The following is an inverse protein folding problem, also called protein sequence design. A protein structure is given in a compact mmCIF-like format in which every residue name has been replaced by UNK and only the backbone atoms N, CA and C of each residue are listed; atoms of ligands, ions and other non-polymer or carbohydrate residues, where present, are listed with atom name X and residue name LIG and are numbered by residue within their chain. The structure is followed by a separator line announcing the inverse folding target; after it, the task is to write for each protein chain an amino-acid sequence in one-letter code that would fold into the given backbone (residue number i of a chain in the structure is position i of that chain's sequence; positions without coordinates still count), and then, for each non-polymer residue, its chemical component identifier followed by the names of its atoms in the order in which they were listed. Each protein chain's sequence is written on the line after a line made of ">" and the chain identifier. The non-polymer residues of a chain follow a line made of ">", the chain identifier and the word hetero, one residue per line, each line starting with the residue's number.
data_IF_430219555969
#
_entry.id   IF_430219555969
#
_cell.length_a   1.000
_cell.length_b   1.000
_cell.length_c   1.000
_cell.angle_alpha   90.00
_cell.angle_beta   90.00
_cell.angle_gamma   90.00
#
_symmetry.space_group_name_H-M   'P 1'
#
loop_
_entity.id
_entity.type
_entity.pdbx_description
1 polymer ?
#
# COMPACT_ATOMS: atom_id res chain seq x y z
N UNK A 1 10.02 -15.87 3.73
CA UNK A 1 8.71 -15.76 3.07
C UNK A 1 8.68 -15.77 1.69
N UNK A 2 7.46 -16.45 1.30
CA UNK A 2 7.51 -17.05 -0.32
C UNK A 2 6.99 -15.89 -0.75
N UNK A 3 7.43 -15.13 -2.19
CA UNK A 3 6.67 -14.15 -2.63
C UNK A 3 6.75 -14.11 -4.23
N UNK A 4 5.23 -13.44 -4.23
CA UNK A 4 5.03 -13.73 -5.74
C UNK A 4 4.83 -12.42 -6.67
N UNK A 5 5.30 -11.14 -6.32
CA UNK A 5 4.81 -10.05 -6.80
C UNK A 5 5.46 -8.85 -6.51
N UNK A 6 5.31 -8.03 -6.99
CA UNK A 6 6.41 -6.74 -6.45
C UNK A 6 5.02 -5.88 -5.97
N UNK A 7 4.96 -4.33 -5.40
CA UNK A 7 3.95 -3.55 -5.34
C UNK A 7 4.65 -1.93 -5.58
N UNK A 8 3.84 -1.37 -5.52
CA UNK A 8 4.20 0.37 -5.25
C UNK A 8 3.06 1.01 -4.07
N UNK A 9 3.70 1.60 -2.87
CA UNK A 9 2.67 2.35 -1.61
C UNK A 9 3.00 3.59 -2.34
N UNK A 10 1.89 4.68 -2.37
CA UNK A 10 1.87 5.62 -2.40
C UNK A 10 1.49 6.26 -1.09
N UNK A 11 2.48 7.24 -0.36
CA UNK A 11 2.04 7.17 1.27
C UNK A 11 1.73 8.96 0.78
N UNK A 12 0.29 9.05 1.70
CA UNK A 12 -0.42 10.45 1.24
C UNK A 12 0.44 11.52 2.87
N UNK A 13 1.12 12.94 2.33
CA UNK A 13 2.04 13.49 2.89
C UNK A 13 1.16 15.06 3.01
N UNK A 14 0.21 15.22 3.76
CA UNK A 14 -0.22 16.65 4.07
C UNK A 14 1.06 18.22 3.57
N UNK A 15 1.05 18.66 2.73
CA UNK A 15 1.84 20.33 2.37
C UNK A 15 1.09 20.91 3.26
N UNK A 16 1.67 20.79 4.63
CA UNK A 16 1.20 22.35 5.22
C UNK A 16 1.07 23.59 4.92
N UNK A 17 2.26 24.21 3.97
CA UNK A 17 2.49 25.29 3.11
C UNK A 17 1.42 25.90 2.30
N UNK A 18 1.17 24.84 1.81
CA UNK A 18 0.12 24.46 0.19
C UNK A 18 -1.18 24.24 0.65
N UNK A 19 -1.49 23.33 1.81
CA UNK A 19 -2.62 22.79 2.16
C UNK A 19 -3.24 21.67 0.91
N UNK A 20 -2.47 21.00 -0.04
CA UNK A 20 -2.57 20.35 -0.77
C UNK A 20 -1.90 18.81 0.09
N UNK A 21 -2.91 17.50 -0.32
CA UNK A 21 -2.50 16.53 -0.05
C UNK A 21 -0.84 16.21 -1.67
N UNK A 22 0.08 16.25 -1.05
CA UNK A 22 0.76 15.10 -1.69
C UNK A 22 0.78 13.67 -1.86
N UNK A 23 1.55 12.73 -2.65
CA UNK A 23 1.65 11.80 -2.42
C UNK A 23 3.37 11.46 -2.69
N UNK A 24 3.43 10.67 -1.78
CA UNK A 24 5.17 9.93 -1.98
C UNK A 24 5.22 8.57 -2.42
N UNK A 25 5.86 7.92 -3.54
CA UNK A 25 5.92 7.19 -4.28
C UNK A 25 7.24 6.06 -3.42
N UNK A 26 6.93 4.73 -3.38
CA UNK A 26 7.54 3.44 -2.79
C UNK A 26 7.01 2.50 -3.21
N UNK A 27 8.54 2.23 -4.38
CA UNK A 27 8.58 0.74 -5.07
C UNK A 27 9.17 -0.32 -4.00
N UNK A 28 8.45 -1.18 -3.66
CA UNK A 28 8.78 -2.75 -2.81
C UNK A 28 8.81 -4.04 -3.71
N UNK A 29 9.59 -4.92 -3.82
CA UNK A 29 10.31 -5.97 -4.36
C UNK A 29 10.07 -7.31 -3.48
N UNK A 30 9.29 -8.04 -3.86
CA UNK A 30 9.15 -8.72 -3.41
C UNK A 30 8.35 -9.38 -2.33
N UNK A 31 7.15 -9.11 -2.34
CA UNK A 31 6.09 -9.02 -1.88
C UNK A 31 5.00 -10.31 -1.96
N UNK A 32 4.63 -11.08 -1.24
CA UNK A 32 3.34 -11.85 -1.10
C UNK A 32 1.91 -11.33 -1.75
N UNK A 33 1.28 -10.97 -2.72
CA UNK A 33 0.19 -10.01 -2.68
C UNK A 33 -0.87 -11.64 -3.02
N UNK A 34 -2.02 -11.67 -1.95
CA UNK A 34 -3.25 -12.36 -2.10
C UNK A 34 -4.19 -11.55 -2.42
N UNK A 35 -4.54 -11.28 -3.76
CA UNK A 35 -6.04 -10.48 -4.02
C UNK A 35 -6.57 -11.43 -4.78
N UNK A 36 -8.32 -11.53 -3.92
CA UNK A 36 -8.97 -12.74 -4.59
C UNK A 36 -10.01 -11.39 -5.31
N UNK A 37 -9.92 -11.55 -6.15
CA UNK A 37 -11.05 -10.80 -7.64
C UNK A 37 -11.92 -12.20 -7.70
N UNK A 38 -12.68 -12.20 -6.33
CA UNK A 38 -13.79 -13.32 -6.08
C UNK A 38 -14.84 -12.33 -6.77
N UNK A 39 -15.28 -12.70 -8.17
CA UNK A 39 -16.77 -12.38 -8.73
C UNK A 39 -17.67 -13.67 -7.77
N UNK A 40 -18.10 -13.30 -6.64
CA UNK A 40 -19.47 -13.12 -6.14
C UNK A 40 -20.40 -12.86 -6.57
N UNK A 41 -20.84 -13.72 -7.79
CA UNK A 41 -22.49 -13.89 -7.52
C UNK A 41 -23.49 -14.73 -6.61
N UNK A 42 -23.55 -13.49 -5.73
CA UNK A 42 -24.52 -13.99 -5.00
C UNK A 42 -25.78 -13.67 -4.84
N UNK A 43 -26.93 -13.59 -4.59
CA UNK A 43 -28.33 -12.89 -4.99
C UNK A 43 -28.24 -12.46 -3.29
N UNK A 44 -29.26 -11.23 -3.17
CA UNK A 44 -29.08 -10.31 -2.26
C UNK A 44 -28.33 -9.63 -1.55
N UNK A 45 -27.54 -8.09 -2.01
CA UNK A 45 -27.55 -7.55 -1.22
C UNK A 45 -25.91 -7.81 -0.27
N UNK A 46 -25.06 -8.11 -1.34
CA UNK A 46 -23.66 -8.11 -0.94
C UNK A 46 -22.50 -6.63 -1.07
N UNK A 47 -22.19 -6.28 -0.99
CA UNK A 47 -21.32 -4.75 -1.62
C UNK A 47 -20.12 -6.17 -1.95
N UNK A 48 -19.59 -5.61 -3.22
CA UNK A 48 -18.44 -6.71 -3.29
C UNK A 48 -17.02 -5.95 -2.89
N UNK A 49 -16.82 -6.66 -1.97
CA UNK A 49 -15.71 -6.60 -1.13
C UNK A 49 -14.66 -6.88 -1.62
N UNK A 50 -14.40 -5.94 -2.87
CA UNK A 50 -12.57 -6.03 -3.45
C UNK A 50 -11.69 -6.24 -2.19
N UNK A 51 -11.77 -7.52 -1.45
CA UNK A 51 -10.34 -7.85 -0.95
C UNK A 51 -9.10 -7.84 -1.69
N UNK A 52 -8.15 -7.18 -0.72
CA UNK A 52 -6.66 -7.77 -1.01
C UNK A 52 -5.67 -7.65 0.27
N UNK A 53 -5.04 -8.46 0.54
CA UNK A 53 -3.76 -9.00 1.61
C UNK A 53 -2.81 -9.44 1.23
N UNK A 54 -1.88 -8.27 1.66
CA UNK A 54 -0.33 -7.76 0.91
C UNK A 54 0.22 -8.61 1.95
N UNK A 55 1.10 -9.21 2.01
CA UNK A 55 2.43 -9.39 3.01
C UNK A 55 3.74 -9.44 2.20
N UNK A 56 4.20 -7.94 3.32
CA UNK A 56 5.32 -6.94 2.96
C UNK A 56 6.36 -7.60 3.57
N UNK A 57 7.33 -8.16 3.48
CA UNK A 57 8.76 -8.71 4.52
C UNK A 57 9.13 -7.57 4.59
N UNK A 58 9.92 -7.46 6.12
CA UNK A 58 10.30 -6.19 7.00
C UNK A 58 11.61 -5.53 5.77
N UNK A 59 12.05 -6.45 5.11
CA UNK A 59 13.49 -6.04 4.75
C UNK A 59 13.28 -5.98 3.24
N UNK A 60 12.04 -6.38 2.71
CA UNK A 60 11.69 -5.98 1.14
C UNK A 60 11.61 -4.57 0.68
N UNK A 61 12.14 -3.41 1.33
CA UNK A 61 11.92 -2.19 0.92
C UNK A 61 13.43 -1.51 1.35
N UNK A 62 14.47 -0.78 0.88
CA UNK A 62 15.31 0.38 0.81
C UNK A 62 14.96 1.33 1.86
N UNK A 63 13.82 1.70 1.82
CA UNK A 63 13.51 3.00 2.96
C UNK A 63 12.91 2.38 3.95
N UNK A 64 13.34 3.46 5.06
CA UNK A 64 12.99 2.75 6.47
C UNK A 64 11.45 3.08 6.74
N UNK A 65 10.73 2.11 7.27
CA UNK A 65 9.38 1.79 7.25
C UNK A 65 9.05 2.82 8.79
N UNK A 66 8.53 3.53 8.90
CA UNK A 66 8.30 4.32 10.17
C UNK A 66 6.35 4.11 10.58
N UNK A 67 6.30 4.01 11.76
CA UNK A 67 4.92 3.74 11.95
C UNK A 67 4.17 5.17 11.58
N UNK A 68 2.67 5.67 11.51
CA UNK A 68 2.07 6.29 10.99
C UNK A 68 2.67 7.87 11.48
N UNK A 69 2.54 8.18 12.90
CA UNK A 69 2.65 9.27 14.04
C UNK A 69 3.93 9.59 13.48
N UNK A 70 5.57 8.79 13.55
CA UNK A 70 6.64 9.03 13.05
C UNK A 70 6.75 9.45 11.98
N UNK A 71 6.08 8.98 10.47
CA UNK A 71 6.05 9.26 9.37
C UNK A 71 5.38 10.23 8.89
N UNK A 72 4.31 11.10 9.79
CA UNK A 72 3.94 12.15 9.68
C UNK A 72 4.25 13.35 9.92
N UNK A 73 5.64 13.19 11.04
CA UNK A 73 6.57 13.94 11.72
C UNK A 73 7.95 14.21 10.94
N UNK A 74 8.34 13.27 10.43
CA UNK A 74 9.68 13.52 9.61
C UNK A 74 9.43 11.81 8.15
N UNK A 75 8.54 12.08 7.30
CA UNK A 75 8.57 11.42 6.07
C UNK A 75 10.27 10.81 5.31
N UNK A 76 10.95 11.70 5.77
CA UNK A 76 12.89 12.41 5.19
C UNK A 76 13.39 10.52 4.64
N UNK A 77 13.00 10.33 3.72
CA UNK A 77 13.69 8.85 3.71
C UNK A 77 12.96 7.49 3.84
N UNK A 78 11.95 7.86 3.93
CA UNK A 78 10.97 6.48 4.82
C UNK A 78 9.75 6.41 4.36
N UNK A 79 8.84 5.25 4.91
CA UNK A 79 7.51 4.64 4.26
C UNK A 79 6.78 4.58 5.24
N UNK A 80 5.51 4.10 5.07
CA UNK A 80 4.72 3.90 6.00
C UNK A 80 3.59 3.05 5.40
N UNK A 81 2.72 2.28 5.98
CA UNK A 81 1.70 1.56 5.79
C UNK A 81 0.20 1.72 6.21
N UNK A 82 -0.20 3.29 6.47
CA UNK A 82 -1.50 3.83 7.09
C UNK A 82 -2.60 3.73 6.42
N UNK A 83 -3.60 3.56 6.96
CA UNK A 83 -5.10 3.41 6.57
C UNK A 83 -5.51 4.62 5.57
N UNK A 84 -5.41 5.00 4.05
CA UNK A 84 -5.70 5.81 3.45
C UNK A 84 -4.99 6.11 2.61
N UNK A 85 -3.64 5.33 2.43
CA UNK A 85 -2.52 4.85 1.92
C UNK A 85 -2.83 3.95 0.62
N UNK A 86 -2.36 4.10 -0.58
CA UNK A 86 -2.86 4.13 -1.67
C UNK A 86 -1.32 2.78 -2.13
N UNK A 87 -1.90 1.09 -2.24
CA UNK A 87 -1.30 0.31 -2.66
C UNK A 87 -1.50 -0.03 -3.87
N UNK A 88 -0.76 -0.33 -4.99
CA UNK A 88 -1.15 -1.21 -6.31
C UNK A 88 0.31 -2.52 -6.38
N UNK A 89 -0.17 -3.46 -7.50
CA UNK A 89 0.38 -4.67 -7.64
C UNK A 89 0.90 -3.76 -8.66
N UNK A 90 2.91 -4.34 -8.67
CA UNK A 90 3.59 -4.10 -9.56
C UNK A 90 4.18 -2.54 -9.61
N UNK A 91 5.29 -2.23 -10.19
CA UNK A 91 6.44 -0.84 -10.25
C UNK A 91 5.85 -0.34 -11.18
N UNK A 92 4.73 0.73 -10.43
CA UNK A 92 4.41 1.90 -10.70
C UNK A 92 5.33 3.22 -10.87
N UNK A 93 6.02 3.27 -12.51
CA UNK A 93 6.83 4.99 -12.44
C UNK A 93 6.16 6.51 -12.72
N UNK A 94 4.64 6.27 -12.38
CA UNK A 94 3.75 7.25 -12.36
C UNK A 94 3.74 8.28 -11.12
N UNK A 95 4.14 9.36 -10.94
CA UNK A 95 3.37 10.02 -9.93
C UNK A 95 2.38 10.31 -9.53
N UNK A 96 1.60 10.49 -8.43
CA UNK A 96 0.54 11.26 -8.45
C UNK A 96 0.57 12.85 -8.24
N UNK A 97 -0.07 13.29 -9.18
CA UNK A 97 0.51 14.87 -9.38
C UNK A 97 -0.89 15.49 -9.69
N UNK A 98 -0.79 16.70 -10.82
CA UNK A 98 -1.85 17.48 -10.89
C UNK A 98 -2.94 16.57 -12.17
N UNK A 99 -2.56 16.08 -12.72
CA UNK A 99 -2.86 15.26 -13.99
C UNK A 99 -3.09 14.00 -13.66
N UNK A 100 -2.46 13.00 -12.73
CA UNK A 100 -2.54 12.11 -12.23
C UNK A 100 -3.21 12.02 -11.07
N UNK A 101 -4.30 11.34 -10.86
CA UNK A 101 -5.30 11.19 -9.76
C UNK A 101 -5.24 10.03 -9.12
N UNK A 102 -5.09 9.61 -7.60
CA UNK A 102 -5.64 8.56 -6.60
C UNK A 102 -6.49 7.86 -7.73
N UNK A 103 -7.65 8.41 -7.76
CA UNK A 103 -9.23 7.72 -8.72
C UNK A 103 -8.59 7.54 -10.16
N UNK A 104 -7.72 8.24 -10.91
CA UNK A 104 -7.21 7.58 -12.41
C UNK A 104 -6.47 6.56 -11.96
N UNK A 105 -6.05 6.42 -11.20
CA UNK A 105 -4.90 5.07 -10.94
C UNK A 105 -5.37 4.08 -10.49
N UNK A 106 -6.72 4.16 -9.02
CA UNK A 106 -7.85 2.88 -9.05
C UNK A 106 -9.05 2.48 -10.30
N UNK A 107 -8.98 3.35 -11.34
CA UNK A 107 -9.34 3.21 -12.38
C UNK A 107 -8.15 2.23 -13.56
N UNK A 108 -7.71 2.87 -13.64
CA UNK A 108 -6.19 2.53 -15.12
C UNK A 108 -5.77 0.95 -14.04
N UNK A 109 -5.63 0.84 -13.10
CA UNK A 109 -4.59 -0.43 -12.39
C UNK A 109 -5.90 -1.70 -11.47
N UNK A 110 -6.34 -2.80 -12.19
CA UNK A 110 -7.21 -3.98 -11.93
C UNK A 110 -6.76 -4.20 -10.16
N UNK A 111 -5.42 -3.70 -10.09
CA UNK A 111 -4.74 -4.47 -8.71
C UNK A 111 -4.75 -3.55 -7.80
N UNK A 112 -5.32 -2.21 -7.65
CA UNK A 112 -5.26 -1.16 -7.35
C UNK A 112 -5.96 -0.69 -6.02
N UNK A 113 -5.70 -0.58 -4.78
CA UNK A 113 -6.38 -0.34 -3.48
C UNK A 113 -6.76 0.21 -2.49
N UNK A 114 -7.15 1.06 -1.73
CA UNK A 114 -6.74 1.61 -0.81
C UNK A 114 -6.45 1.22 0.50
N UNK A 115 -5.38 1.29 1.50
CA UNK A 115 -5.28 0.62 2.86
C UNK A 115 -5.87 0.93 3.74
N UNK A 116 -6.81 -0.48 4.23
CA UNK A 116 -7.97 -0.21 5.14
C UNK A 116 -7.23 -0.38 6.92
N UNK A 117 -6.16 -1.17 6.72
CA UNK A 117 -5.54 -1.36 7.96
C UNK A 117 -3.85 -2.28 7.32
N UNK A 118 -3.42 -2.06 8.74
CA UNK A 118 -1.99 -3.05 8.57
C UNK A 118 -1.55 -2.98 9.68
N UNK A 119 -1.34 -4.47 9.67
CA UNK A 119 -0.40 -5.18 11.07
C UNK A 119 1.30 -5.45 10.87
N UNK A 120 1.76 -5.11 11.85
CA UNK A 120 3.27 -5.02 12.13
C UNK A 120 3.49 -6.52 12.77
N UNK A 121 3.81 -7.42 12.32
CA UNK A 121 4.22 -8.72 12.03
C UNK A 121 6.14 -8.68 12.25
N UNK A 122 6.81 -7.70 12.75
CA UNK A 122 8.30 -7.83 12.97
C UNK A 122 8.72 -8.27 14.27
N UNK A 123 8.26 -9.25 14.90
CA UNK A 123 8.48 -10.31 15.92
C UNK A 123 8.95 -11.81 15.27
N UNK A 124 9.84 -11.99 16.04
CA UNK A 124 10.08 -13.67 15.94
C UNK A 124 11.78 -13.52 14.72
N UNK A 125 11.69 -14.55 14.55
CA UNK A 125 12.47 -14.91 13.49
C UNK A 125 12.54 -14.16 12.09
N UNK A 126 13.62 -13.43 11.82
CA UNK A 126 14.02 -12.29 10.66
C UNK A 126 12.97 -12.53 9.34
N UNK A 127 13.06 -14.26 9.10
CA UNK A 127 12.69 -14.90 8.12
C UNK A 127 11.04 -14.78 7.59
N UNK A 128 10.28 -14.14 9.02
CA UNK A 128 9.16 -14.48 9.21
C UNK A 128 9.01 -13.16 9.33
N UNK A 129 9.19 -12.19 9.68
CA UNK A 129 9.08 -10.87 10.19
C UNK A 129 8.56 -10.25 8.64
N UNK A 130 7.51 -9.92 8.88
CA UNK A 130 6.61 -8.79 7.49
C UNK A 130 5.48 -7.79 8.10
N UNK A 131 5.04 -7.27 7.03
CA UNK A 131 3.79 -6.53 7.28
C UNK A 131 2.45 -6.86 6.70
N UNK A 132 1.19 -7.08 7.54
CA UNK A 132 -0.08 -7.66 6.36
C UNK A 132 -0.75 -6.50 6.28
N UNK A 133 -0.99 -6.22 5.20
CA UNK A 133 -1.45 -5.06 4.32
C UNK A 133 -2.80 -5.27 4.23
N UNK A 134 -4.02 -4.69 4.72
CA UNK A 134 -5.65 -4.83 3.73
C UNK A 134 -5.76 -3.71 3.24
N UNK A 135 -6.79 -3.96 2.56
CA UNK A 135 -7.31 -3.35 1.31
C UNK A 135 -8.43 -3.68 0.43
#
# INVERSE_FOLDING_TARGET
>A
MYTNADCTVYNRQLDRKNRRDTWVRTQIHGVFWDGSHAHRHGDKGDITANNVTVYIPADACDKTYKPPKDYASDPTGAYTLAPGDLIIRGLIREDIDANTTVAALLQKYDDAYTILSCEDNRYGSSDLQHFCVKG
#
